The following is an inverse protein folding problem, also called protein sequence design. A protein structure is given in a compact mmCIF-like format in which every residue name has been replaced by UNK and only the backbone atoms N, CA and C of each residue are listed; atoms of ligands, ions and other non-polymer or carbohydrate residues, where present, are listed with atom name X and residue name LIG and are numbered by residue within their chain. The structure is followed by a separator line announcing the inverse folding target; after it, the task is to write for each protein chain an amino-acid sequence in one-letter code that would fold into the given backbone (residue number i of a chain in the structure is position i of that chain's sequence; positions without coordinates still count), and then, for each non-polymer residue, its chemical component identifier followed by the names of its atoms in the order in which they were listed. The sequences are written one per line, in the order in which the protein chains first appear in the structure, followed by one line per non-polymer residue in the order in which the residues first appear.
data_IF_407184997426
#
_entry.id   IF_407184997426
#
_cell.length_a   1.000
_cell.length_b   1.000
_cell.length_c   1.000
_cell.angle_alpha   90.00
_cell.angle_beta   90.00
_cell.angle_gamma   90.00
#
_symmetry.space_group_name_H-M   'P 1'
#
loop_
_entity.id
_entity.type
_entity.pdbx_description
1 polymer ?
#
# COMPACT_ATOMS: atom_id res chain seq x y z
N UNK A 1 -3.11 10.49 36.05
CA UNK A 1 -3.73 11.03 37.30
C UNK A 1 -2.98 12.45 37.49
N UNK A 2 -4.29 13.26 37.24
CA UNK A 2 -4.44 14.64 38.01
C UNK A 2 -6.03 15.16 37.11
N UNK A 3 -6.94 15.41 38.19
CA UNK A 3 -8.01 15.64 38.25
C UNK A 3 -8.23 17.31 38.62
N UNK A 4 -8.79 18.11 37.87
CA UNK A 4 -9.50 19.27 38.33
C UNK A 4 -11.09 18.82 38.32
N UNK A 5 -11.44 19.46 39.80
CA UNK A 5 -12.99 19.21 39.87
C UNK A 5 -13.60 20.65 39.41
N UNK A 6 -14.31 21.15 38.79
CA UNK A 6 -15.12 22.03 38.88
C UNK A 6 -16.85 21.96 38.79
N UNK A 7 -17.10 22.29 40.20
CA UNK A 7 -18.70 21.98 40.24
C UNK A 7 -19.43 23.30 39.83
N UNK A 8 -20.09 23.29 38.85
CA UNK A 8 -21.02 24.08 38.52
C UNK A 8 -22.85 23.21 38.41
N UNK A 9 -23.49 23.72 39.52
CA UNK A 9 -24.96 24.18 38.88
C UNK A 9 -25.24 24.68 37.98
N UNK A 10 -25.79 24.11 36.47
CA UNK A 10 -27.00 24.71 36.09
C UNK A 10 -26.98 23.65 34.68
N UNK A 11 -28.33 23.16 34.50
CA UNK A 11 -28.32 22.50 33.13
C UNK A 11 -28.17 22.84 31.93
N UNK A 12 -27.40 21.87 31.61
CA UNK A 12 -27.17 22.09 30.02
C UNK A 12 -26.77 20.52 29.50
N UNK A 13 -27.05 19.65 29.10
CA UNK A 13 -26.75 18.60 28.63
C UNK A 13 -25.25 18.78 27.99
N UNK A 14 -24.43 18.12 28.23
CA UNK A 14 -22.77 17.73 28.25
C UNK A 14 -22.66 16.94 27.83
N UNK A 15 -22.73 16.74 26.49
CA UNK A 15 -22.51 15.51 25.47
C UNK A 15 -21.18 15.22 25.49
N UNK A 16 -20.45 14.66 26.26
CA UNK A 16 -18.67 14.30 26.30
C UNK A 16 -18.52 13.66 25.70
N UNK A 17 -18.22 14.33 24.55
CA UNK A 17 -18.21 13.41 23.51
C UNK A 17 -16.15 12.79 23.28
N UNK A 18 -15.94 11.50 24.06
CA UNK A 18 -14.47 11.13 24.06
C UNK A 18 -14.71 10.80 22.76
N UNK A 19 -13.62 11.84 22.34
CA UNK A 19 -12.53 11.91 21.31
C UNK A 19 -11.92 10.31 21.19
N UNK A 20 -11.77 9.55 21.42
CA UNK A 20 -10.86 8.39 21.08
C UNK A 20 -9.48 8.94 20.00
N UNK A 21 -9.14 9.68 20.46
CA UNK A 21 -7.74 10.23 19.83
C UNK A 21 -6.56 9.16 19.55
N UNK A 22 -6.69 7.80 18.78
CA UNK A 22 -6.33 6.86 18.55
C UNK A 22 -4.60 7.54 17.92
N UNK A 23 -3.61 7.57 19.03
CA UNK A 23 -2.41 7.96 18.35
C UNK A 23 -1.06 6.77 18.24
N UNK A 24 -1.23 7.10 16.97
CA UNK A 24 -0.12 5.73 16.40
C UNK A 24 1.19 6.05 17.88
N UNK A 25 1.94 4.92 17.98
CA UNK A 25 2.48 4.70 18.12
C UNK A 25 4.06 4.45 17.19
N UNK A 26 4.53 5.29 17.00
CA UNK A 26 5.38 5.46 15.91
C UNK A 26 7.06 5.50 16.34
N UNK A 27 8.02 4.21 15.25
CA UNK A 27 9.61 4.08 15.55
C UNK A 27 9.91 4.69 14.41
N UNK A 28 11.12 5.62 14.81
CA UNK A 28 12.59 5.74 13.35
C UNK A 28 12.64 4.50 13.05
N UNK A 29 13.15 4.15 12.32
CA UNK A 29 13.44 2.84 11.36
C UNK A 29 14.87 3.29 10.80
N UNK A 30 16.04 3.35 10.97
CA UNK A 30 17.33 3.94 10.55
C UNK A 30 17.22 3.48 8.92
N UNK A 31 17.65 4.49 7.58
CA UNK A 31 17.89 4.10 6.69
C UNK A 31 17.29 5.19 5.52
N UNK A 32 17.35 5.37 4.51
CA UNK A 32 16.22 6.21 3.41
C UNK A 32 15.07 5.23 2.53
N UNK A 33 14.48 4.91 2.42
CA UNK A 33 13.90 5.05 1.21
C UNK A 33 12.59 5.66 0.24
N UNK A 34 12.43 5.10 -0.79
CA UNK A 34 11.31 6.18 -1.61
C UNK A 34 10.20 5.41 -2.08
N UNK A 35 10.01 4.19 -1.60
CA UNK A 35 8.96 3.16 -1.44
C UNK A 35 9.04 1.83 -0.68
N UNK A 36 8.06 1.93 0.09
CA UNK A 36 8.08 0.65 0.51
C UNK A 36 6.92 -0.72 0.72
N UNK A 37 7.10 -1.72 0.74
CA UNK A 37 6.16 -2.76 0.81
C UNK A 37 6.04 -3.69 1.86
N UNK A 38 5.11 -4.10 2.32
CA UNK A 38 4.83 -5.16 3.36
C UNK A 38 3.27 -6.40 3.54
N UNK A 39 4.04 -7.43 3.59
CA UNK A 39 3.16 -8.39 3.09
C UNK A 39 3.46 -9.75 4.02
N UNK A 40 2.63 -10.81 4.21
CA UNK A 40 3.30 -11.95 4.79
C UNK A 40 3.45 -11.83 6.03
N UNK A 41 3.27 -11.18 7.18
CA UNK A 41 3.53 -10.89 8.15
C UNK A 41 4.63 -10.09 8.71
N UNK A 42 5.69 -10.22 8.21
CA UNK A 42 6.75 -9.20 8.48
C UNK A 42 7.80 -9.23 7.19
N UNK A 43 7.34 -9.85 6.05
CA UNK A 43 8.00 -9.36 4.95
C UNK A 43 8.03 -8.22 4.33
N UNK A 44 9.03 -7.29 4.62
CA UNK A 44 9.27 -6.00 4.21
C UNK A 44 10.67 -5.61 3.50
N UNK A 45 9.60 -4.93 2.02
CA UNK A 45 10.52 -4.40 0.73
C UNK A 45 10.79 -2.83 0.59
N UNK A 46 11.69 -2.63 0.20
CA UNK A 46 11.53 -1.12 -0.24
C UNK A 46 13.10 -0.84 -0.95
N UNK A 47 12.94 0.16 -1.74
CA UNK A 47 13.98 0.49 -3.07
C UNK A 47 14.35 2.07 -2.24
N UNK A 48 15.78 2.29 -2.47
CA UNK A 48 16.55 3.78 -2.02
C UNK A 48 16.22 4.91 -3.34
N UNK A 49 15.98 5.70 -3.08
CA UNK A 49 15.77 7.07 -4.31
C UNK A 49 16.99 7.18 -5.54
N UNK A 50 18.41 7.25 -5.14
CA UNK A 50 19.38 7.92 -5.58
C UNK A 50 20.14 6.37 -6.33
N UNK A 51 20.88 5.44 -5.56
CA UNK A 51 20.99 4.00 -6.50
C UNK A 51 19.81 3.27 -6.90
N UNK A 52 18.45 3.21 -6.61
CA UNK A 52 17.53 2.34 -6.78
C UNK A 52 17.57 1.33 -6.32
N UNK A 53 18.57 1.00 -5.19
CA UNK A 53 18.99 -0.09 -4.25
C UNK A 53 17.77 -1.02 -3.70
N UNK A 54 18.15 -2.19 -3.77
CA UNK A 54 16.49 -2.89 -2.94
C UNK A 54 17.07 -3.45 -1.45
N UNK A 55 15.86 -2.86 -0.81
CA UNK A 55 16.29 -4.16 0.51
C UNK A 55 15.22 -4.15 1.55
N UNK A 56 15.70 -5.68 2.42
CA UNK A 56 14.66 -6.41 2.57
C UNK A 56 15.06 -6.20 3.88
N UNK A 57 14.16 -5.86 5.44
CA UNK A 57 14.22 -5.71 6.60
C UNK A 57 14.57 -7.22 7.19
N UNK A 58 15.36 -7.74 7.60
CA UNK A 58 15.50 -9.00 8.25
C UNK A 58 16.74 -8.67 9.43
N UNK A 59 15.09 -9.16 10.48
CA UNK A 59 16.23 -9.71 12.00
C UNK A 59 16.17 -7.69 12.60
N UNK A 60 15.45 -6.95 12.18
CA UNK A 60 15.39 -5.35 12.49
C UNK A 60 16.45 -4.97 12.15
N UNK A 61 17.19 -5.07 10.55
CA UNK A 61 18.07 -4.45 10.03
C UNK A 61 18.00 -4.62 8.64
N UNK A 62 18.33 -3.70 7.69
CA UNK A 62 17.91 -3.26 6.48
C UNK A 62 19.25 -4.61 5.94
N UNK A 63 19.12 -5.15 5.10
CA UNK A 63 19.86 -6.07 4.24
C UNK A 63 19.84 -5.42 2.62
N UNK A 64 20.67 -4.98 2.05
CA UNK A 64 20.56 -5.15 0.50
C UNK A 64 20.27 -6.21 0.08
N UNK A 65 19.90 -6.17 -1.05
CA UNK A 65 19.71 -6.80 -2.49
C UNK A 65 20.31 -6.58 -3.59
N UNK A 66 21.21 -7.47 -4.39
CA UNK A 66 21.27 -7.62 -5.30
C UNK A 66 20.46 -6.75 -6.38
N UNK A 67 20.44 -6.02 -7.32
CA UNK A 67 19.79 -5.68 -8.08
C UNK A 67 19.66 -3.84 -8.04
N UNK A 68 18.40 -3.52 -9.04
CA UNK A 68 17.77 -1.94 -9.49
C UNK A 68 16.61 -1.89 -9.33
N UNK A 69 15.59 -1.74 -8.47
CA UNK A 69 14.32 -1.42 -8.85
C UNK A 69 13.74 -0.23 -8.51
N UNK A 70 12.63 0.82 -9.24
CA UNK A 70 11.69 1.72 -9.01
C UNK A 70 10.94 1.48 -8.00
N UNK A 71 10.38 -0.07 -8.25
CA UNK A 71 9.29 -0.15 -6.79
C UNK A 71 9.93 -1.79 -6.85
N UNK A 72 9.15 -1.85 -5.51
CA UNK A 72 9.43 -3.51 -5.13
C UNK A 72 8.14 -4.15 -4.43
N UNK A 73 7.23 -4.93 -4.36
CA UNK A 73 6.14 -5.41 -3.18
C UNK A 73 6.29 -7.34 -3.21
N UNK A 74 6.05 -6.92 -1.80
CA UNK A 74 5.81 -8.51 -1.07
C UNK A 74 4.32 -8.55 -0.82
N UNK A 75 4.09 -10.07 -0.93
CA UNK A 75 2.60 -10.71 -0.67
C UNK A 75 2.59 -11.63 -0.95
N UNK A 76 1.20 -12.49 -0.89
CA UNK A 76 0.85 -14.02 -0.87
C UNK A 76 1.25 -14.47 -2.16
N UNK A 77 1.42 -13.45 -3.23
CA UNK A 77 2.30 -13.74 -4.75
C UNK A 77 3.24 -13.79 -5.05
N UNK A 78 4.15 -13.74 -3.56
CA UNK A 78 5.78 -13.90 -3.84
C UNK A 78 6.26 -12.24 -3.57
N UNK A 79 7.85 -11.83 -4.11
CA UNK A 79 8.76 -10.56 -4.09
C UNK A 79 8.05 -10.47 -5.46
N UNK A 80 7.86 -9.38 -5.84
CA UNK A 80 8.03 -8.53 -7.57
C UNK A 80 8.39 -7.07 -7.30
N UNK A 81 9.27 -6.77 -8.62
CA UNK A 81 9.93 -5.50 -8.72
C UNK A 81 9.99 -5.08 -10.05
N UNK A 82 9.93 -3.94 -10.35
CA UNK A 82 10.00 -2.95 -11.28
C UNK A 82 11.23 -2.19 -11.80
N UNK A 83 11.93 -2.32 -12.82
CA UNK A 83 13.04 -1.30 -12.86
C UNK A 83 12.88 -0.01 -13.38
N UNK A 84 14.04 0.73 -13.38
CA UNK A 84 13.64 2.14 -14.21
C UNK A 84 13.31 1.85 -15.44
N UNK A 85 13.63 1.12 -15.84
CA UNK A 85 13.05 0.63 -17.83
C UNK A 85 11.66 0.10 -18.15
N UNK A 86 10.59 -0.05 -16.44
CA UNK A 86 9.74 -0.85 -16.77
C UNK A 86 9.60 -2.95 -16.72
N UNK A 87 10.30 -3.11 -16.99
CA UNK A 87 11.15 -3.93 -17.05
C UNK A 87 10.81 -5.29 -15.53
N UNK A 88 10.03 -6.25 -15.41
CA UNK A 88 9.33 -6.95 -14.42
C UNK A 88 10.28 -7.79 -13.60
N UNK A 89 10.01 -7.79 -12.85
CA UNK A 89 10.78 -9.35 -12.03
C UNK A 89 10.44 -10.01 -11.04
N UNK A 90 10.49 -11.21 -10.60
CA UNK A 90 10.47 -12.18 -9.69
C UNK A 90 11.09 -12.30 -9.30
N UNK A 91 11.26 -12.44 -7.80
CA UNK A 91 12.40 -12.78 -6.89
C UNK A 91 12.23 -14.36 -6.84
N UNK A 92 13.06 -15.35 -6.72
CA UNK A 92 13.01 -16.83 -7.03
C UNK A 92 14.06 -17.26 -6.28
N UNK A 93 14.51 -17.60 -5.20
CA UNK A 93 15.78 -18.38 -4.22
C UNK A 93 16.50 -17.36 -4.60
N UNK A 94 16.69 -15.99 -3.86
CA UNK A 94 17.43 -15.17 -4.05
C UNK A 94 18.19 -14.07 -5.64
N UNK A 95 17.38 -14.65 -6.07
CA UNK A 95 17.75 -14.14 -7.92
C UNK A 95 16.48 -13.68 -8.46
N UNK A 96 16.68 -12.26 -9.34
CA UNK A 96 15.55 -11.73 -9.84
C UNK A 96 15.70 -11.82 -11.13
N UNK A 97 14.25 -12.97 -11.19
CA UNK A 97 14.16 -13.81 -12.78
C UNK A 97 13.30 -13.08 -13.49
N UNK A 98 13.66 -12.36 -15.00
CA UNK A 98 12.76 -11.65 -15.73
C UNK A 98 11.45 -11.99 -15.95
N UNK A 99 10.19 -11.33 -16.31
CA UNK A 99 8.76 -12.06 -16.72
C UNK A 99 9.21 -11.03 -17.82
N UNK A 100 8.55 -11.66 -18.76
CA UNK A 100 7.96 -10.66 -20.30
C UNK A 100 6.77 -9.89 -20.08
N UNK A 101 6.67 -8.44 -20.11
CA UNK A 101 5.96 -7.58 -19.58
C UNK A 101 6.33 -6.64 -19.62
N UNK A 102 5.93 -5.49 -19.76
CA UNK A 102 6.50 -3.84 -19.01
C UNK A 102 5.56 -3.09 -18.12
N UNK A 103 5.57 -3.00 -16.95
CA UNK A 103 4.99 -2.55 -15.71
C UNK A 103 5.71 -1.24 -14.94
N UNK A 104 5.24 0.13 -14.76
CA UNK A 104 5.58 1.26 -14.40
C UNK A 104 5.58 0.85 -12.75
N UNK A 105 4.72 0.44 -11.91
CA UNK A 105 4.55 -0.25 -10.87
C UNK A 105 4.07 -1.91 -10.70
N UNK A 106 4.20 -2.32 -9.60
CA UNK A 106 3.52 -3.67 -9.36
C UNK A 106 3.30 -3.91 -8.04
N UNK A 107 2.64 -5.11 -7.83
CA UNK A 107 1.94 -5.15 -6.10
C UNK A 107 1.67 -6.94 -6.84
N UNK A 108 2.14 -7.46 -5.20
CA UNK A 108 1.94 -8.77 -4.62
C UNK A 108 1.11 -9.22 -3.30
N UNK A 109 0.10 -8.23 -2.92
CA UNK A 109 -0.37 -8.57 -2.28
C UNK A 109 -1.94 -9.85 -2.61
N UNK A 110 -1.83 -9.74 -3.49
CA UNK A 110 -3.20 -10.58 -4.09
C UNK A 110 -3.35 -11.98 -3.91
N UNK A 111 -4.71 -12.63 -3.57
CA UNK A 111 -4.28 -14.24 -2.99
C UNK A 111 -3.53 -15.21 -3.72
N UNK A 112 -2.68 -14.91 -4.72
CA UNK A 112 -1.57 -15.85 -5.34
C UNK A 112 -1.14 -14.80 -6.72
N UNK A 113 -1.66 -13.70 -7.22
CA UNK A 113 -1.49 -13.19 -8.57
C UNK A 113 -1.30 -11.59 -8.47
N UNK A 114 -0.26 -11.36 -9.17
CA UNK A 114 0.56 -10.20 -9.04
C UNK A 114 -0.47 -9.38 -9.88
N UNK A 115 -0.45 -7.78 -9.49
CA UNK A 115 -1.20 -7.10 -10.58
C UNK A 115 -0.15 -5.41 -10.75
N UNK A 116 -0.87 -5.10 -11.48
CA UNK A 116 0.22 -3.58 -11.82
C UNK A 116 -0.55 -2.74 -12.84
N UNK A 117 0.62 -1.37 -13.23
CA UNK A 117 -0.11 -0.81 -14.29
C UNK A 117 1.08 -0.15 -15.60
N UNK A 118 0.98 0.22 -16.63
CA UNK A 118 2.49 0.08 -17.34
C UNK A 118 2.24 1.61 -17.27
N UNK A 119 3.52 2.01 -18.56
CA UNK A 119 3.76 3.72 -18.17
C UNK A 119 2.55 4.33 -19.41
N UNK A 120 1.69 3.71 -19.61
CA UNK A 120 0.17 4.37 -20.23
C UNK A 120 -1.09 3.92 -19.40
N UNK A 121 -0.75 4.10 -17.83
CA UNK A 121 -1.99 3.41 -17.16
C UNK A 121 -2.54 2.30 -17.67
N UNK A 122 -2.60 1.43 -18.74
CA UNK A 122 -2.71 0.18 -18.47
C UNK A 122 -2.60 -0.31 -17.39
N UNK A 123 -4.05 -1.15 -16.78
CA UNK A 123 -3.91 -2.18 -15.84
C UNK A 123 -3.53 -3.49 -16.20
N UNK A 124 -3.07 -4.49 -15.55
CA UNK A 124 -2.52 -5.70 -15.95
C UNK A 124 -3.20 -6.60 -14.32
N UNK A 125 -3.56 -8.08 -15.27
CA UNK A 125 -2.54 -8.70 -13.75
C UNK A 125 -2.49 -10.31 -14.17
N UNK A 126 -1.75 -10.90 -13.75
CA UNK A 126 -1.19 -12.24 -13.97
C UNK A 126 -1.78 -13.06 -13.70
N UNK A 127 -2.60 -14.07 -13.91
CA UNK A 127 -3.27 -14.94 -13.43
C UNK A 127 -2.54 -16.32 -14.05
N UNK A 128 -2.07 -17.18 -12.96
CA UNK A 128 -1.35 -18.55 -13.12
C UNK A 128 0.24 -18.13 -13.00
N UNK A 129 1.09 -18.81 -12.96
CA UNK A 129 2.64 -18.95 -12.18
C UNK A 129 3.67 -18.80 -13.82
N UNK A 130 4.14 -19.23 -13.62
CA UNK A 130 5.57 -19.27 -14.94
C UNK A 130 4.90 -19.78 -16.17
N UNK A 131 5.12 -18.87 -17.08
CA UNK A 131 4.63 -18.55 -18.61
C UNK A 131 3.43 -18.16 -18.92
N UNK A 132 2.64 -18.03 -17.62
CA UNK A 132 1.48 -17.07 -17.96
C UNK A 132 1.51 -15.77 -18.59
N UNK A 133 0.19 -15.17 -19.21
CA UNK A 133 0.26 -13.97 -20.05
C UNK A 133 -0.12 -13.07 -19.34
N UNK A 134 0.39 -11.39 -18.86
CA UNK A 134 -0.33 -10.72 -18.36
C UNK A 134 -1.69 -10.40 -18.78
N UNK A 135 -2.99 -10.53 -18.14
CA UNK A 135 -4.10 -10.09 -18.68
C UNK A 135 -4.58 -8.24 -18.18
N UNK A 136 -4.74 -7.75 -19.58
CA UNK A 136 -5.31 -6.49 -19.50
C UNK A 136 -6.84 -6.67 -19.29
N UNK A 137 -6.98 -5.08 -17.68
CA UNK A 137 -7.95 -5.14 -17.70
C UNK A 137 -8.73 -3.78 -18.20
N UNK A 138 -9.87 -3.42 -18.71
CA UNK A 138 -10.30 -2.23 -19.10
C UNK A 138 -9.99 -1.14 -18.35
N UNK A 139 -10.12 0.30 -18.44
CA UNK A 139 -9.66 1.33 -17.38
C UNK A 139 -8.13 1.25 -17.93
N UNK A 140 -7.84 2.66 -16.64
CA UNK A 140 -6.84 3.33 -16.49
C UNK A 140 -6.04 3.47 -15.00
N UNK A 141 -5.46 3.37 -14.58
CA UNK A 141 -4.72 3.69 -13.61
C UNK A 141 -3.27 3.60 -13.54
N UNK A 142 -2.86 4.80 -12.63
CA UNK A 142 -1.26 4.97 -12.12
C UNK A 142 -1.11 4.46 -11.05
N UNK A 143 -1.63 3.36 -10.27
CA UNK A 143 -1.02 2.78 -8.89
C UNK A 143 -2.20 1.70 -9.26
N UNK A 144 -1.76 0.55 -8.45
CA UNK A 144 -3.05 -0.80 -8.61
C UNK A 144 -2.62 -1.53 -7.81
N UNK A 145 -3.14 -1.84 -6.69
CA UNK A 145 -2.65 -2.89 -5.34
C UNK A 145 -3.97 -3.69 -5.04
N UNK A 146 -3.87 -4.75 -4.71
CA UNK A 146 -4.56 -6.04 -4.53
C UNK A 146 -4.37 -6.66 -2.73
N UNK A 147 -5.51 -6.66 -2.12
CA UNK A 147 -5.89 -7.99 -1.19
C UNK A 147 -6.38 -9.14 -1.34
N UNK A 148 -7.24 -9.86 -0.58
CA UNK A 148 -7.26 -11.19 -0.42
C UNK A 148 -8.57 -11.15 -1.82
N UNK A 149 -9.66 -10.16 -1.65
CA UNK A 149 -10.66 -10.23 -2.45
C UNK A 149 -11.17 -9.18 -2.80
N UNK A 150 -10.30 -8.35 -3.44
CA UNK A 150 -10.36 -6.91 -3.91
C UNK A 150 -9.10 -6.44 -4.55
N UNK A 151 -9.03 -5.54 -4.94
CA UNK A 151 -8.05 -4.55 -5.51
C UNK A 151 -8.21 -3.30 -5.68
N UNK A 152 -7.42 -1.86 -5.44
CA UNK A 152 -7.91 -0.72 -5.10
C UNK A 152 -6.98 -0.18 -6.50
N UNK A 153 -7.55 1.14 -7.07
CA UNK A 153 -6.33 1.79 -7.55
C UNK A 153 -6.38 3.28 -7.71
N UNK A 154 -5.89 3.67 -8.45
CA UNK A 154 -5.94 5.37 -8.37
C UNK A 154 -5.89 6.01 -9.94
N UNK A 155 -6.17 6.69 -10.26
CA UNK A 155 -6.04 7.29 -11.36
C UNK A 155 -5.02 8.73 -11.72
N UNK A 156 -4.78 9.13 -12.97
CA UNK A 156 -3.41 10.04 -13.14
C UNK A 156 -4.44 10.99 -12.30
N UNK A 157 -5.81 11.60 -12.42
CA UNK A 157 -6.34 12.40 -11.87
C UNK A 157 -6.58 12.21 -10.16
N UNK A 158 -6.02 11.59 -9.40
CA UNK A 158 -6.40 11.07 -8.46
C UNK A 158 -7.16 10.06 -8.13
N UNK A 159 -8.25 10.14 -8.71
CA UNK A 159 -9.42 9.28 -8.53
C UNK A 159 -9.65 7.55 -8.56
N UNK A 160 -10.19 7.47 -7.53
CA UNK A 160 -9.72 6.16 -6.35
C UNK A 160 -11.16 5.00 -6.90
N UNK A 161 -10.62 3.89 -7.59
CA UNK A 161 -11.34 2.58 -7.79
C UNK A 161 -10.88 1.43 -7.22
N UNK A 162 -12.23 0.78 -7.36
CA UNK A 162 -12.17 -0.68 -6.70
C UNK A 162 -12.46 -1.69 -7.33
N UNK A 163 -11.55 -2.40 -7.71
CA UNK A 163 -12.44 -3.91 -8.72
C UNK A 163 -12.93 -5.19 -7.11
N UNK A 164 -13.88 -5.61 -7.34
CA UNK A 164 -14.78 -6.63 -6.18
C UNK A 164 -14.05 -7.96 -6.80
N UNK A 165 -14.18 -8.94 -6.79
CA UNK A 165 -14.29 -10.09 -6.93
C UNK A 165 -13.56 -11.10 -7.60
N UNK A 166 -12.35 -10.16 -6.79
CA UNK A 166 -10.83 -10.90 -6.99
C UNK A 166 -11.01 -11.92 -6.35
N UNK A 167 -10.34 -13.20 -6.84
CA UNK A 167 -10.44 -14.48 -5.79
C UNK A 167 -8.78 -15.29 -6.85
N UNK A 168 -8.65 -16.21 -5.70
CA UNK A 168 -7.42 -16.67 -6.11
C UNK A 168 -7.43 -17.72 -7.75
N UNK A 169 -9.05 -17.70 -7.98
CA UNK A 169 -9.09 -18.25 -9.24
C UNK A 169 -9.40 -17.46 -10.43
N UNK A 170 -9.02 -16.04 -10.30
CA UNK A 170 -9.27 -15.04 -11.16
C UNK A 170 -9.00 -13.58 -10.70
N UNK A 171 -7.94 -13.24 -10.85
CA UNK A 171 -7.25 -11.69 -10.84
C UNK A 171 -7.99 -10.68 -11.40
N UNK A 172 -8.80 -10.72 -12.47
CA UNK A 172 -9.65 -9.71 -13.26
C UNK A 172 -10.63 -9.28 -12.86
N UNK A 173 -11.29 -9.83 -11.31
CA UNK A 173 -12.41 -9.55 -10.58
C UNK A 173 -13.76 -9.16 -11.67
N UNK A 174 -14.26 -8.54 -11.50
CA UNK A 174 -15.75 -8.23 -11.87
C UNK A 174 -15.50 -7.71 -13.37
N UNK A 175 -14.58 -7.36 -13.34
CA UNK A 175 -14.43 -6.28 -15.00
C UNK A 175 -14.92 -4.94 -14.75
N UNK A 176 -16.15 -5.04 -13.49
CA UNK A 176 -16.43 -3.61 -13.59
C UNK A 176 -15.85 -2.82 -12.00
N UNK A 177 -14.89 -1.64 -12.53
CA UNK A 177 -14.74 -0.60 -11.84
C UNK A 177 -15.77 0.15 -10.97
N UNK A 178 -15.55 0.18 -9.42
CA UNK A 178 -16.66 1.07 -9.26
C UNK A 178 -15.54 2.42 -8.46
N UNK A 179 -16.28 3.64 -8.60
CA UNK A 179 -15.31 4.91 -8.46
C UNK A 179 -15.91 4.72 -7.01
N UNK A 180 -14.74 4.89 -6.13
CA UNK A 180 -15.00 5.38 -4.32
C UNK A 180 -14.41 7.27 -4.33
N UNK A 181 -15.44 7.99 -3.45
CA UNK A 181 -15.03 9.28 -3.17
C UNK A 181 -13.70 8.82 -2.47
N UNK A 182 -12.79 10.58 -2.61
CA UNK A 182 -11.74 10.86 -2.22
C UNK A 182 -10.32 10.91 -3.67
N UNK A 183 -9.46 11.70 -3.02
CA UNK A 183 -8.50 11.36 -3.84
C UNK A 183 -7.27 11.20 -3.20
N UNK A 184 -5.88 10.13 -3.91
CA UNK A 184 -5.23 9.35 -3.40
C UNK A 184 -4.05 9.37 -4.87
N UNK A 185 -3.04 9.66 -4.04
CA UNK A 185 -2.08 9.82 -4.96
C UNK A 185 -0.96 7.98 -5.23
N UNK A 186 -1.36 6.98 -4.32
CA UNK A 186 -0.89 5.99 -4.24
C UNK A 186 -1.97 5.40 -3.19
N UNK A 187 -2.03 3.94 -3.26
CA UNK A 187 -3.06 3.26 -1.92
C UNK A 187 -2.70 1.95 -2.27
N UNK A 188 -3.02 1.41 -1.15
CA UNK A 188 -2.07 -0.17 -0.17
C UNK A 188 -3.34 -1.05 0.07
N UNK A 189 -3.34 -2.01 -0.27
CA UNK A 189 -4.58 -3.49 0.12
C UNK A 189 -3.08 -4.80 1.18
N UNK A 190 -3.38 -4.58 2.45
CA UNK A 190 -3.31 -5.07 3.30
C UNK A 190 -4.01 -6.76 2.33
N UNK A 191 -3.35 -8.07 3.62
CA UNK A 191 -3.30 -9.05 3.72
C UNK A 191 -4.84 -9.33 4.37
N UNK A 192 -4.93 -8.34 5.63
CA UNK A 192 -6.37 -8.40 6.01
C UNK A 192 -7.60 -7.49 5.85
N UNK A 193 -7.39 -6.61 4.80
CA UNK A 193 -8.20 -5.89 4.04
C UNK A 193 -8.13 -4.60 4.24
N UNK A 194 -7.45 -4.18 5.31
CA UNK A 194 -7.32 -2.24 5.46
C UNK A 194 -6.73 -2.02 4.21
N UNK A 195 -7.11 -0.94 4.12
CA UNK A 195 -7.07 0.02 2.92
C UNK A 195 -6.27 1.17 3.31
N UNK A 196 -4.83 1.41 3.06
CA UNK A 196 -4.14 2.90 3.74
C UNK A 196 -3.94 3.67 2.09
N UNK A 197 -3.86 5.08 2.11
CA UNK A 197 -3.48 5.49 0.48
C UNK A 197 -3.04 6.77 1.71
N UNK A 198 -2.25 7.85 0.81
CA UNK A 198 -1.46 9.02 0.50
C UNK A 198 -2.20 10.42 -0.42
N UNK A 199 -2.23 11.11 -0.19
CA UNK A 199 -3.35 11.94 -1.00
C UNK A 199 -1.95 13.05 -1.87
N UNK A 200 -2.16 13.89 -2.79
CA UNK A 200 -0.82 14.75 -3.20
C UNK A 200 -0.48 15.58 -2.28
N UNK A 201 -1.22 15.94 -1.47
CA UNK A 201 -0.56 17.08 -0.39
C UNK A 201 -0.27 16.27 0.79
N UNK A 202 0.53 14.65 0.52
CA UNK A 202 1.30 13.99 1.77
C UNK A 202 0.10 13.93 3.10
N UNK A 203 -1.20 14.13 3.00
CA UNK A 203 -2.00 13.61 4.38
C UNK A 203 -2.16 11.63 3.70
N UNK A 204 -1.86 11.38 4.91
CA UNK A 204 -2.37 9.73 4.85
C UNK A 204 -3.81 9.29 5.77
N UNK A 205 -4.56 8.45 4.59
CA UNK A 205 -5.81 8.10 5.14
C UNK A 205 -5.85 6.48 5.29
N UNK A 206 -6.96 6.17 6.00
CA UNK A 206 -7.42 4.71 5.73
C UNK A 206 -8.69 4.63 5.90
N UNK A 207 -9.12 3.49 5.10
CA UNK A 207 -10.38 2.73 4.45
C UNK A 207 -11.18 3.03 5.87
N UNK A 208 -12.79 3.12 6.33
CA UNK A 208 -13.44 2.50 7.11
C UNK A 208 -13.61 1.48 7.07
N UNK A 209 -13.53 0.10 7.87
CA UNK A 209 -13.61 -1.18 7.49
C UNK A 209 -15.49 -1.34 7.35
N UNK A 210 -15.43 -2.17 6.31
CA UNK A 210 -17.03 -3.15 5.74
C UNK A 210 -17.34 -3.28 6.87
N UNK A 211 -18.52 -2.82 6.86
CA UNK A 211 -19.89 -2.78 5.47
C UNK A 211 -20.54 -1.24 5.17
N UNK A 212 -19.46 -0.03 5.73
CA UNK A 212 -19.78 1.34 5.13
C UNK A 212 -19.39 1.40 3.35
N UNK A 213 -20.27 1.65 2.86
CA UNK A 213 -19.12 2.07 1.62
C UNK A 213 -18.85 3.51 1.93
N UNK A 214 -17.85 3.56 1.41
CA UNK A 214 -16.99 4.92 0.77
C UNK A 214 -16.92 6.13 2.11
N UNK A 215 -15.81 6.22 3.18
CA UNK A 215 -15.47 6.70 3.56
C UNK A 215 -13.87 6.70 3.82
N UNK A 216 -12.93 8.11 4.38
CA UNK A 216 -11.93 7.99 4.66
C UNK A 216 -11.99 8.60 6.11
N UNK A 217 -11.06 7.62 6.80
CA UNK A 217 -10.64 8.51 8.11
C UNK A 217 -8.87 9.50 7.98
N UNK A 218 -8.61 10.25 7.99
CA UNK A 218 -7.57 10.52 7.95
C UNK A 218 -7.19 10.12 9.50
N UNK A 219 -5.53 9.60 8.93
CA UNK A 219 -4.78 9.69 10.02
C UNK A 219 -3.97 10.65 9.68
N UNK A 220 -3.74 11.21 11.79
CA UNK A 220 -3.38 12.41 11.90
C UNK A 220 -1.56 11.71 11.96
N UNK A 221 -0.50 12.50 11.29
CA UNK A 221 0.82 12.30 11.44
C UNK A 221 1.11 13.19 11.31
N UNK A 222 2.55 13.55 12.34
CA UNK A 222 3.48 14.70 12.79
C UNK A 222 4.31 15.27 11.14
N UNK A 223 4.18 14.44 10.62
CA UNK A 223 4.84 15.11 8.61
C UNK A 223 4.36 14.65 7.58
N UNK A 224 4.49 14.49 6.64
CA UNK A 224 4.04 14.94 5.55
C UNK A 224 4.69 13.27 4.90
N UNK A 225 3.74 13.03 4.19
CA UNK A 225 3.56 11.38 3.81
C UNK A 225 3.88 11.35 2.56
N UNK A 226 4.85 10.53 1.53
CA UNK A 226 4.59 10.12 0.17
C UNK A 226 4.25 8.22 -0.12
N UNK A 227 4.59 7.95 0.68
CA UNK A 227 4.47 6.19 0.70
C UNK A 227 4.05 5.53 1.83
N UNK A 228 3.38 4.55 2.03
CA UNK A 228 2.68 3.74 3.47
C UNK A 228 2.31 2.54 2.77
N UNK A 229 2.50 1.24 3.20
CA UNK A 229 2.20 -0.25 3.37
C UNK A 229 1.89 -0.67 4.99
N UNK A 230 0.60 -1.34 5.00
CA UNK A 230 0.06 -1.99 6.05
C UNK A 230 0.33 -3.76 5.91
N UNK A 231 0.73 -4.20 6.98
CA UNK A 231 -0.17 -5.64 7.00
C UNK A 231 0.10 -5.59 8.32
N UNK A 232 -1.24 -6.72 9.00
CA UNK A 232 -1.19 -7.12 10.20
C UNK A 232 -0.43 -6.32 11.91
N UNK A 233 -1.18 -5.49 12.01
CA UNK A 233 -0.55 -4.50 12.87
C UNK A 233 0.32 -3.49 12.65
N UNK A 234 1.40 -3.23 11.68
CA UNK A 234 2.16 -2.49 11.55
C UNK A 234 1.95 -1.66 10.40
N UNK A 235 1.76 -0.53 10.30
CA UNK A 235 1.98 0.84 9.85
C UNK A 235 3.51 1.25 9.39
N UNK A 236 3.90 0.63 8.00
CA UNK A 236 5.44 1.52 7.40
C UNK A 236 5.00 2.55 6.77
N UNK A 237 5.28 3.62 7.08
CA UNK A 237 5.72 4.58 6.68
C UNK A 237 6.87 5.88 5.95
N UNK A 238 6.81 5.98 4.68
CA UNK A 238 7.81 6.50 4.45
C UNK A 238 7.16 8.32 4.16
N UNK A 239 8.17 8.82 4.85
CA UNK A 239 8.25 10.48 4.90
C UNK A 239 8.68 11.09 3.37
N UNK A 240 8.20 12.27 3.19
CA UNK A 240 8.72 12.95 2.17
C UNK A 240 10.24 13.23 2.34
N UNK A 241 10.70 13.27 2.75
CA UNK A 241 12.21 13.72 3.28
C UNK A 241 12.66 12.30 3.52
N UNK A 242 12.36 11.02 2.94
CA UNK A 242 13.07 9.94 2.87
C UNK A 242 12.64 8.83 4.26
N UNK A 243 12.45 9.70 5.07
CA UNK A 243 12.37 8.68 6.57
C UNK A 243 11.46 7.87 6.41
N UNK A 244 11.87 6.93 7.43
CA UNK A 244 10.97 5.46 7.49
C UNK A 244 10.56 5.60 8.91
N UNK A 245 9.45 5.13 9.25
CA UNK A 245 8.36 4.72 10.36
C UNK A 245 7.92 3.41 10.24
N UNK A 246 7.84 2.57 11.45
CA UNK A 246 7.12 1.47 11.59
C UNK A 246 6.31 1.76 12.79
N UNK A 247 4.82 1.84 12.67
CA UNK A 247 3.93 2.33 13.55
C UNK A 247 3.26 1.25 14.07
N UNK A 248 2.35 1.25 15.19
CA UNK A 248 1.31 0.48 15.50
C UNK A 248 0.29 1.52 16.08
N UNK A 249 -0.81 0.53 15.95
CA UNK A 249 -2.06 1.08 17.02
C UNK A 249 -2.03 1.01 18.41
#
# INVERSE_FOLDING_TARGET
LYFFLLSIHNSVDLFLVIIYIFSLNCRVVPGSLKQIDVGERTACFGVELQAMEIFTLYSGAWTRISGSLKHVSVGPAGVWGVNANNYIYRLDNGDWVPVNGQLKQVDAGGTVSPAGVNMFDDIFCLQGGEGASWTNLPGKLKYYSCGLNSCWGVNSGNLIYIMKGVTSNTCAGSLKWEQVSGYLSMIEVSTDGKVYGVNSNGDMYESYSPPIPAGWRQVQFGQKVKHVSYDLGHLWVIGTDNSIMDCTE
#
